data_IF_286436498172
#
_entry.id   IF_286436498172
#
_cell.length_a   1.000
_cell.length_b   1.000
_cell.length_c   1.000
_cell.angle_alpha   90.00
_cell.angle_beta   90.00
_cell.angle_gamma   90.00
#
_symmetry.space_group_name_H-M   'P 1'
#
loop_
_entity.id
_entity.type
_entity.pdbx_description
1 polymer ?
#
# COMPACT_ATOMS: atom_id res chain seq x y z
N UNK A 1 -18.24 0.44 15.53
CA UNK A 1 -19.36 0.16 14.88
C UNK A 1 -18.25 0.24 13.90
N UNK A 2 -18.83 -1.14 12.31
CA UNK A 2 -17.57 -0.95 11.39
C UNK A 2 -17.68 0.18 10.76
N UNK A 3 -15.91 0.64 10.29
CA UNK A 3 -16.33 1.38 8.93
C UNK A 3 -17.12 0.83 7.54
N UNK A 4 -17.36 2.26 6.74
CA UNK A 4 -17.62 1.54 5.42
C UNK A 4 -16.54 2.28 4.75
N UNK A 5 -16.36 1.41 3.29
CA UNK A 5 -15.26 1.85 2.47
C UNK A 5 -15.09 3.46 2.40
N UNK A 6 -16.24 3.88 2.36
CA UNK A 6 -15.60 5.27 2.32
C UNK A 6 -14.85 6.22 3.49
N UNK A 7 -14.86 5.88 4.58
CA UNK A 7 -14.70 5.97 5.93
C UNK A 7 -13.19 5.61 5.95
N UNK A 8 -12.87 4.39 5.58
CA UNK A 8 -11.78 3.51 5.37
C UNK A 8 -10.83 4.42 4.94
N UNK A 9 -11.42 4.33 3.42
CA UNK A 9 -10.86 5.04 2.40
C UNK A 9 -10.38 6.94 2.62
N UNK A 10 -11.26 7.65 3.09
CA UNK A 10 -10.39 8.76 3.63
C UNK A 10 -9.90 9.20 5.11
N UNK A 11 -10.13 7.84 5.75
CA UNK A 11 -9.48 7.74 7.35
C UNK A 11 -7.72 7.03 6.77
N UNK A 12 -7.71 6.77 5.73
CA UNK A 12 -6.21 5.83 5.03
C UNK A 12 -5.47 6.78 4.62
N UNK A 13 -5.95 8.10 4.20
CA UNK A 13 -5.25 9.06 3.32
C UNK A 13 -4.84 10.49 4.33
N UNK A 14 -5.69 10.63 5.17
CA UNK A 14 -5.78 11.81 6.02
C UNK A 14 -4.30 10.91 7.27
N UNK A 15 -4.49 9.86 7.38
CA UNK A 15 -3.49 9.11 8.07
C UNK A 15 -2.03 9.12 7.60
N UNK A 16 -2.50 8.88 6.06
CA UNK A 16 -0.97 9.24 5.45
C UNK A 16 -0.24 10.54 5.22
N UNK A 17 -0.77 11.31 5.55
CA UNK A 17 -0.66 12.50 5.88
C UNK A 17 0.79 12.93 7.27
N UNK A 18 0.72 11.88 8.07
CA UNK A 18 1.38 12.08 9.09
C UNK A 18 2.19 10.84 9.24
N UNK A 19 2.53 10.31 7.98
CA UNK A 19 3.25 9.29 7.76
C UNK A 19 3.57 7.99 9.08
N UNK A 20 3.10 7.33 9.40
CA UNK A 20 2.51 6.35 10.31
C UNK A 20 3.25 5.01 9.94
N UNK A 21 4.38 5.35 9.74
CA UNK A 21 5.36 4.02 8.98
C UNK A 21 6.26 3.93 10.60
N UNK A 22 6.37 2.19 10.33
CA UNK A 22 7.80 1.64 11.14
C UNK A 22 8.83 2.03 10.55
N UNK A 23 10.15 1.82 11.58
CA UNK A 23 11.25 2.09 10.83
C UNK A 23 11.76 1.33 9.59
N UNK A 24 11.43 -0.05 10.04
CA UNK A 24 11.67 -1.23 8.59
C UNK A 24 10.54 -0.49 7.44
N UNK A 25 9.49 -0.14 7.53
CA UNK A 25 8.91 0.12 6.06
C UNK A 25 8.85 1.53 5.58
N UNK A 26 9.52 2.53 6.50
CA UNK A 26 10.25 3.53 6.15
C UNK A 26 11.07 3.12 5.13
N UNK A 27 12.06 2.69 5.67
CA UNK A 27 13.82 1.94 4.91
C UNK A 27 13.23 1.25 3.45
N UNK A 28 12.29 0.74 3.61
CA UNK A 28 11.47 -0.35 2.58
C UNK A 28 11.35 1.03 1.41
N UNK A 29 10.31 2.00 2.06
CA UNK A 29 9.56 2.93 1.29
C UNK A 29 10.60 3.84 0.50
N UNK A 30 11.76 4.25 1.29
CA UNK A 30 12.74 5.01 0.76
C UNK A 30 13.51 4.25 -0.15
N UNK A 31 13.91 3.16 0.01
CA UNK A 31 14.36 2.27 -0.79
C UNK A 31 13.83 2.07 -2.44
N UNK A 32 12.75 1.21 -2.34
CA UNK A 32 11.80 1.42 -3.66
C UNK A 32 11.22 2.87 -4.52
N UNK A 33 11.35 3.68 -3.46
CA UNK A 33 11.15 5.08 -3.93
C UNK A 33 12.68 5.64 -5.15
N UNK A 34 13.87 5.28 -4.71
CA UNK A 34 14.81 5.71 -4.88
C UNK A 34 14.76 4.63 -5.86
N UNK A 35 14.76 3.62 -6.47
CA UNK A 35 14.90 2.78 -7.50
C UNK A 35 14.12 3.11 -8.40
N UNK A 36 12.83 2.87 -8.41
CA UNK A 36 11.46 3.45 -9.20
C UNK A 36 12.17 5.00 -9.92
N UNK A 37 12.63 6.01 -9.03
CA UNK A 37 13.04 7.38 -9.83
C UNK A 37 14.40 6.73 -10.63
N UNK A 38 15.15 5.76 -10.95
CA UNK A 38 16.01 5.25 -11.76
C UNK A 38 15.51 4.77 -12.98
N UNK A 39 14.12 3.67 -12.78
CA UNK A 39 13.78 2.83 -13.24
C UNK A 39 12.60 3.64 -14.70
N UNK A 40 12.35 4.32 -14.05
CA UNK A 40 11.19 4.53 -14.25
C UNK A 40 11.04 5.82 -15.51
N UNK A 41 10.70 6.22 -16.90
CA UNK A 41 11.07 7.03 -17.80
C UNK A 41 11.06 8.40 -17.46
N UNK A 42 10.39 8.95 -16.44
CA UNK A 42 10.26 10.23 -15.63
C UNK A 42 9.93 10.33 -14.33
N UNK A 43 11.04 10.56 -13.69
CA UNK A 43 11.07 10.48 -11.51
C UNK A 43 9.55 10.84 -11.36
N UNK A 44 8.89 11.69 -11.48
CA UNK A 44 7.71 11.69 -10.77
C UNK A 44 6.46 10.82 -10.57
N UNK A 45 6.92 9.73 -11.36
CA UNK A 45 6.44 8.31 -11.71
C UNK A 45 6.68 7.36 -10.52
N UNK A 46 7.98 7.08 -10.15
CA UNK A 46 9.05 6.86 -8.68
C UNK A 46 8.52 7.73 -7.96
N UNK A 47 8.10 8.91 -7.28
CA UNK A 47 6.92 9.80 -6.55
C UNK A 47 5.95 9.11 -6.16
N UNK A 48 4.95 8.80 -7.23
CA UNK A 48 3.77 8.57 -7.07
C UNK A 48 3.77 6.99 -6.79
N UNK A 49 4.60 6.25 -7.40
CA UNK A 49 4.92 4.69 -6.23
C UNK A 49 4.90 5.14 -4.63
N UNK A 50 5.19 5.72 -4.51
CA UNK A 50 5.57 6.31 -2.83
C UNK A 50 4.84 6.84 -2.25
N UNK A 51 3.90 7.41 -3.07
CA UNK A 51 2.86 8.13 -2.49
C UNK A 51 1.20 6.84 -2.32
N UNK A 52 1.43 6.33 -3.59
CA UNK A 52 0.48 5.00 -3.35
C UNK A 52 0.98 3.94 -2.72
N UNK A 53 2.17 3.13 -2.22
CA UNK A 53 2.22 2.37 -1.32
C UNK A 53 2.08 2.97 -0.01
N UNK A 54 2.16 4.26 0.44
CA UNK A 54 1.73 4.78 1.78
C UNK A 54 0.27 4.90 1.92
N UNK A 55 -0.59 5.18 1.10
CA UNK A 55 -1.88 5.32 1.27
C UNK A 55 -2.30 3.47 1.40
N UNK A 56 -1.46 2.64 0.79
CA UNK A 56 -2.30 1.27 0.67
C UNK A 56 -2.00 0.77 2.05
N UNK A 57 -0.51 1.55 2.81
CA UNK A 57 -0.32 0.86 4.45
C UNK A 57 -1.08 1.37 4.92
N UNK A 58 -1.05 2.56 4.73
CA UNK A 58 -2.56 3.48 5.81
C UNK A 58 -3.72 2.61 5.72
N UNK A 59 -3.95 2.28 4.65
CA UNK A 59 -5.26 1.53 5.20
C UNK A 59 -5.94 0.12 6.22
N UNK A 60 -4.27 -0.79 5.65
CA UNK A 60 -4.13 -1.45 6.58
C UNK A 60 -4.24 -0.96 8.33
N UNK A 61 -3.33 0.23 8.46
CA UNK A 61 -3.15 0.41 9.69
C UNK A 61 -4.81 1.05 10.08
N UNK A 62 -5.58 1.56 9.09
CA UNK A 62 -7.14 1.87 9.19
C UNK A 62 -7.73 0.74 9.97
N UNK A 63 -7.85 -0.55 8.73
CA UNK A 63 -8.69 -1.63 9.28
C UNK A 63 -7.81 -1.84 10.59
N UNK A 64 -6.92 -2.37 10.80
CA UNK A 64 -6.64 -2.76 12.06
C UNK A 64 -6.79 -2.08 13.45
N UNK A 65 -7.12 -0.54 13.15
CA UNK A 65 -7.95 -0.35 13.98
C UNK A 65 -9.63 -0.49 14.30
N UNK A 66 -10.10 -0.65 13.23
CA UNK A 66 -11.68 -0.50 12.89
C UNK A 66 -11.91 -2.12 13.46
N UNK A 67 -11.01 -3.27 13.37
CA UNK A 67 -11.23 -4.52 13.97
C UNK A 67 -10.43 -4.68 15.76
N UNK A 68 -10.12 -3.70 16.13
CA UNK A 68 -9.50 -3.71 17.07
C UNK A 68 -8.26 -4.13 17.33
N UNK A 69 -7.77 -4.65 16.51
CA UNK A 69 -6.44 -5.15 16.73
C UNK A 69 -5.13 -4.24 16.48
N UNK A 70 -4.33 -3.89 17.98
CA UNK A 70 -3.13 -3.32 18.16
C UNK A 70 -1.93 -4.14 17.75
N UNK A 71 -1.33 -3.35 16.81
CA UNK A 71 0.55 -4.14 16.72
C UNK A 71 1.27 -2.85 17.38
N UNK A 72 2.39 -3.57 17.88
CA UNK A 72 3.09 -2.72 17.92
C UNK A 72 4.77 -3.43 17.79
N UNK A 73 5.15 -2.18 17.19
CA UNK A 73 6.82 -2.73 16.58
C UNK A 73 7.68 -3.64 17.59
N UNK A 74 8.15 -4.32 17.29
CA UNK A 74 8.98 -5.35 18.27
C UNK A 74 9.84 -4.69 18.52
N UNK A 75 10.13 -4.88 19.95
CA UNK A 75 11.21 -4.39 20.88
C UNK A 75 12.93 -4.34 20.32
N UNK A 76 13.01 -5.45 19.73
CA UNK A 76 14.62 -5.24 18.92
C UNK A 76 14.33 -4.83 17.23
N UNK A 77 15.16 -4.14 17.26
CA UNK A 77 15.12 -3.46 15.53
C UNK A 77 16.08 -4.31 15.03
N UNK A 78 17.33 -4.53 15.95
CA UNK A 78 18.44 -6.11 15.30
C UNK A 78 17.68 -6.91 14.78
N UNK A 79 16.59 -7.47 15.03
CA UNK A 79 15.69 -8.87 14.95
C UNK A 79 14.73 -8.75 13.68
N UNK A 80 15.32 -6.86 12.84
CA UNK A 80 13.95 -6.75 12.01
C UNK A 80 14.58 -7.69 10.44
N UNK A 81 13.36 -8.72 9.98
CA UNK A 81 13.66 -9.08 8.94
C UNK A 81 14.68 -7.93 7.51
N UNK A 82 15.42 -8.54 6.83
CA UNK A 82 16.60 -7.94 5.89
C UNK A 82 15.63 -7.42 4.91
N UNK A 83 15.62 -6.22 4.27
CA UNK A 83 14.17 -5.58 2.81
C UNK A 83 14.28 -6.45 2.49
N UNK A 84 14.55 -7.10 1.58
CA UNK A 84 14.62 -8.51 0.16
C UNK A 84 13.67 -9.11 0.76
N UNK A 85 13.77 -9.89 1.84
CA UNK A 85 12.83 -11.14 2.99
C UNK A 85 11.32 -9.88 3.13
N UNK A 86 11.04 -8.91 3.65
CA UNK A 86 9.70 -7.92 3.76
C UNK A 86 9.37 -8.25 1.75
N UNK A 87 10.51 -7.66 1.33
CA UNK A 87 9.46 -7.56 -0.39
C UNK A 87 9.60 -8.74 -1.30
N UNK A 88 9.81 -9.80 -0.49
CA UNK A 88 9.17 -11.12 -1.00
C UNK A 88 8.31 -11.59 -0.58
N UNK A 89 8.01 -11.40 0.58
CA UNK A 89 6.76 -11.11 1.44
C UNK A 89 5.33 -10.49 1.10
N UNK A 90 6.12 -8.85 0.96
CA UNK A 90 5.30 -8.15 0.41
C UNK A 90 4.73 -8.71 -0.93
N UNK A 91 5.50 -9.10 -1.94
CA UNK A 91 5.31 -8.78 -2.97
C UNK A 91 4.30 -10.16 -3.28
N UNK A 92 4.45 -11.55 -2.73
CA UNK A 92 3.78 -12.49 -2.58
C UNK A 92 1.99 -11.93 -2.07
N UNK A 93 2.35 -11.58 -1.12
CA UNK A 93 0.78 -11.06 0.49
C UNK A 93 0.24 -10.15 -1.29
N UNK A 94 0.57 -9.26 -2.07
CA UNK A 94 0.12 -8.47 -2.99
C UNK A 94 -0.26 -9.04 -4.33
N UNK A 95 0.22 -10.06 -4.94
CA UNK A 95 0.06 -11.07 -5.47
C UNK A 95 -1.01 -11.99 -5.23
N UNK A 96 -1.14 -12.05 -4.13
CA UNK A 96 -2.47 -13.39 -3.66
C UNK A 96 -4.18 -12.11 -3.88
N UNK A 97 -3.83 -11.07 -2.92
CA UNK A 97 -4.91 -10.59 -2.36
C UNK A 97 -5.45 -9.49 -3.87
N UNK A 98 -4.56 -10.10 -5.32
CA UNK A 98 -5.08 -9.98 -6.40
C UNK A 98 -5.70 -11.20 -7.24
N UNK A 99 -5.45 -12.34 -6.41
CA UNK A 99 -5.99 -13.73 -6.89
C UNK A 99 -7.97 -13.22 -6.23
N UNK A 100 -8.69 -14.81 -6.84
CA UNK A 100 -9.46 -15.24 -5.81
C UNK A 100 -9.46 -15.51 -4.50
N UNK A 101 -8.43 -15.75 -3.95
CA UNK A 101 -7.99 -16.01 -2.46
C UNK A 101 -7.33 -14.66 -1.68
N UNK A 102 -7.57 -14.00 -2.09
CA UNK A 102 -7.46 -12.54 -1.62
C UNK A 102 -7.78 -12.38 -0.28
N UNK A 103 -8.86 -12.85 -0.12
CA UNK A 103 -9.47 -12.32 1.62
C UNK A 103 -8.79 -12.89 2.58
N UNK A 104 -7.56 -13.67 2.26
CA UNK A 104 -7.23 -14.46 3.65
C UNK A 104 -6.56 -13.47 4.41
N UNK A 105 -6.11 -12.59 3.74
CA UNK A 105 -4.65 -11.22 4.72
C UNK A 105 -5.92 -9.57 4.66
N UNK A 106 -6.81 -9.73 4.50
CA UNK A 106 -8.09 -9.12 5.16
C UNK A 106 -8.53 -9.40 6.28
N UNK A 107 -7.89 -8.21 7.37
CA UNK A 107 -8.84 -8.85 8.63
C UNK A 107 -10.63 -8.05 8.15
N UNK A 108 -10.53 -7.39 7.81
CA UNK A 108 -12.26 -6.72 7.59
C UNK A 108 -13.23 -7.73 6.37
N UNK A 109 -14.11 -7.42 5.44
CA UNK A 109 -15.10 -7.47 4.83
C UNK A 109 -15.10 -6.82 3.11
N UNK A 110 -15.84 -7.01 2.65
CA UNK A 110 -15.66 -6.71 1.19
C UNK A 110 -15.66 -4.95 1.49
N UNK A 111 -16.14 -4.49 2.06
CA UNK A 111 -15.75 -2.66 2.68
C UNK A 111 -13.97 -2.28 2.21
N UNK A 112 -13.36 -3.46 2.43
CA UNK A 112 -12.33 -2.72 3.06
C UNK A 112 -11.21 -3.53 0.96
N UNK A 113 -12.07 -3.77 0.60
CA UNK A 113 -11.75 -4.24 -1.47
C UNK A 113 -12.17 -3.29 -2.13
N UNK A 114 -13.04 -2.46 -1.57
CA UNK A 114 -14.06 -1.20 -1.54
C UNK A 114 -12.99 -0.02 -1.33
N UNK A 115 -12.33 0.28 -0.64
CA UNK A 115 -11.81 0.96 0.08
C UNK A 115 -10.29 0.55 -0.80
N UNK A 116 -9.96 -0.33 -1.24
CA UNK A 116 -8.66 -0.30 -2.14
C UNK A 116 -9.28 0.02 -3.26
N UNK A 117 -10.30 -0.33 -3.86
CA UNK A 117 -10.63 0.58 -5.44
C UNK A 117 -10.76 1.65 -5.46
N UNK A 118 -11.56 2.50 -4.18
CA UNK A 118 -11.60 4.14 -3.85
C UNK A 118 -10.36 4.37 -4.09
N UNK A 119 -9.28 3.64 -3.07
CA UNK A 119 -8.03 4.53 -3.10
C UNK A 119 -7.54 4.86 -4.48
N UNK A 120 -7.06 3.14 -5.22
CA UNK A 120 -6.69 3.33 -6.82
C UNK A 120 -7.33 4.37 -7.66
N UNK A 121 -8.81 4.34 -7.62
CA UNK A 121 -9.23 5.18 -8.96
C UNK A 121 -9.16 6.69 -8.47
N UNK A 122 -9.41 7.23 -7.29
CA UNK A 122 -8.55 8.35 -6.80
C UNK A 122 -7.38 8.92 -7.08
N UNK A 123 -6.13 7.91 -6.92
CA UNK A 123 -4.90 8.48 -7.07
C UNK A 123 -4.79 8.35 -8.45
N UNK A 124 -5.45 7.22 -9.62
CA UNK A 124 -5.39 7.11 -10.79
C UNK A 124 -6.39 8.48 -11.37
N UNK A 125 -7.20 8.66 -11.10
CA UNK A 125 -7.56 10.28 -11.65
C UNK A 125 -6.96 11.24 -11.15
N UNK A 126 -6.09 11.78 -9.73
CA UNK A 126 -5.53 12.75 -9.45
C UNK A 126 -4.07 12.93 -10.16
N UNK A 127 -3.66 12.08 -10.73
CA UNK A 127 -2.29 11.82 -11.25
C UNK A 127 -2.54 11.69 -12.75
N UNK A 128 -3.23 10.64 -13.41
CA UNK A 128 -3.52 10.76 -14.64
C UNK A 128 -4.61 11.47 -15.13
N UNK A 129 -6.00 11.93 -14.50
CA UNK A 129 -6.92 12.39 -15.11
C UNK A 129 -6.29 13.69 -16.13
N UNK A 130 -5.54 14.48 -15.95
CA UNK A 130 -5.10 15.35 -17.06
C UNK A 130 -3.86 14.75 -17.78
N UNK A 131 -4.13 13.90 -18.09
CA UNK A 131 -3.16 12.99 -19.48
C UNK A 131 -4.39 12.41 -20.08
N UNK A 132 -5.55 12.68 -19.75
CA UNK A 132 -6.49 11.32 -20.19
C UNK A 132 -6.38 11.44 -22.09
N UNK A 133 -6.43 12.55 -22.47
CA UNK A 133 -6.74 13.26 -24.00
C UNK A 133 -5.13 12.77 -24.47
N UNK A 134 -4.34 12.48 -23.66
CA UNK A 134 -2.79 13.10 -24.44
C UNK A 134 -1.56 11.61 -24.07
N UNK A 135 -2.62 10.68 -23.91
CA UNK A 135 -1.92 9.22 -23.84
C UNK A 135 -2.89 8.34 -24.83
N UNK A 136 -2.66 7.59 -25.10
CA UNK A 136 -3.27 6.04 -25.50
C UNK A 136 -3.73 5.42 -24.39
N UNK A 137 -4.89 4.17 -24.96
CA UNK A 137 -5.75 3.54 -23.73
C UNK A 137 -4.89 2.77 -23.21
N UNK A 138 -3.47 1.90 -23.94
CA UNK A 138 -2.55 1.08 -23.15
C UNK A 138 -1.47 1.74 -22.66
N UNK A 139 -1.19 2.97 -22.91
CA UNK A 139 -0.54 4.01 -21.54
C UNK A 139 -1.06 3.88 -20.29
N UNK A 140 -2.47 4.04 -20.83
CA UNK A 140 -3.43 4.71 -19.55
C UNK A 140 -3.86 3.28 -18.96
N UNK A 141 -3.74 2.20 -19.32
CA UNK A 141 -4.00 0.94 -18.39
C UNK A 141 -2.32 0.34 -17.77
N UNK A 142 -1.56 0.51 -18.46
CA UNK A 142 -0.28 0.09 -17.77
C UNK A 142 -0.17 1.12 -16.71
N UNK A 143 -0.58 2.54 -16.85
CA UNK A 143 -0.58 3.25 -15.71
C UNK A 143 -1.45 3.29 -14.50
N UNK A 144 -2.48 2.89 -14.51
CA UNK A 144 -3.78 2.53 -14.19
C UNK A 144 -3.22 1.18 -12.88
N UNK A 145 -2.78 0.05 -13.90
CA UNK A 145 -2.29 -1.45 -13.47
C UNK A 145 -1.01 -0.42 -12.65
N UNK A 146 0.06 0.25 -12.78
CA UNK A 146 1.61 0.13 -11.77
C UNK A 146 0.65 1.20 -10.76
N UNK A 147 0.06 2.14 -10.95
CA UNK A 147 -0.40 3.04 -9.52
C UNK A 147 -1.49 1.89 -8.52
N UNK A 148 -2.16 0.90 -8.96
CA UNK A 148 -2.58 0.01 -8.54
C UNK A 148 -1.76 -0.91 -7.74
N UNK A 149 -0.30 -1.61 -8.42
CA UNK A 149 0.13 -2.38 -8.09
C UNK A 149 0.87 -1.55 -6.59
N UNK A 150 1.37 -0.28 -6.80
CA UNK A 150 1.90 0.25 -5.59
C UNK A 150 1.24 0.40 -4.22
N UNK A 151 -0.20 0.84 -4.52
CA UNK A 151 -1.37 0.39 -3.32
C UNK A 151 -1.25 -0.51 -2.76
N UNK A 152 -1.86 -1.93 -3.70
CA UNK A 152 -1.89 -3.13 -2.71
C UNK A 152 -0.24 -3.60 -2.07
N UNK A 153 0.21 -3.03 -2.86
CA UNK A 153 1.78 -3.64 -2.51
C UNK A 153 2.38 -3.00 -0.94
N UNK A 154 1.70 -1.73 -0.78
CA UNK A 154 2.04 -0.92 0.41
C UNK A 154 0.68 -1.94 1.32
N UNK A 155 -0.12 -1.82 1.10
CA UNK A 155 -1.42 -2.69 2.15
C UNK A 155 -0.56 -4.30 2.52
N UNK A 156 -0.28 -4.73 1.34
CA UNK A 156 0.69 -6.24 1.60
C UNK A 156 1.72 -5.77 2.29
N UNK A 157 2.39 -4.22 2.75
CA UNK A 157 3.71 -4.34 3.37
C UNK A 157 3.61 -4.30 4.75
N UNK A 158 2.73 -3.75 5.47
CA UNK A 158 1.85 -4.01 6.63
C UNK A 158 1.73 -5.38 6.94
N UNK A 159 1.40 -6.26 6.36
CA UNK A 159 0.94 -7.44 6.29
C UNK A 159 2.06 -8.44 6.38
N UNK A 160 3.06 -8.20 5.76
CA UNK A 160 4.62 -8.75 5.65
C UNK A 160 5.33 -8.50 7.07
N UNK A 161 4.81 -7.41 7.68
CA UNK A 161 5.29 -7.15 8.61
C UNK A 161 5.08 -7.43 10.13
N UNK A 162 3.99 -8.04 10.06
CA UNK A 162 3.29 -9.21 10.60
C UNK A 162 3.81 -10.42 11.01
N UNK A 163 3.88 -10.74 9.56
CA UNK A 163 4.48 -11.92 9.06
C UNK A 163 5.80 -12.96 9.19
N UNK A 164 6.64 -11.66 9.32
CA UNK A 164 8.03 -11.16 9.79
C UNK A 164 8.61 -11.12 11.16
N UNK A 165 7.48 -10.64 11.76
CA UNK A 165 7.70 -10.68 13.20
C UNK A 165 8.24 -9.21 13.61
N UNK A 166 8.45 -8.39 12.09
CA UNK A 166 8.39 -6.93 12.85
C UNK A 166 7.58 -5.95 13.52
N UNK A 167 6.27 -6.44 13.13
CA UNK A 167 5.06 -6.34 14.23
C UNK A 167 4.60 -7.30 15.00
N UNK A 168 4.01 -7.21 16.53
CA UNK A 168 3.29 -8.22 16.86
C UNK A 168 1.99 -7.59 17.94
N UNK A 169 1.82 -8.17 18.68
CA UNK A 169 0.28 -8.19 19.31
C UNK A 169 1.01 -7.56 20.47
#
# INVERSE_FOLDING_TARGET
MKLTAEELSYRARALAQAHPLTALAKRYLDRAVAQQRLNQPIPEIGIWAGASLLNGYCLRCVEENDVDVHLATAADETTFPDLDELEEVATRVASELRSDTGGRHLLGDDAVFDALDRIISSEVSNRLGHWRDSIDDKAWVEMEEYITWWVVKGYALRVAETMTGALVV
#
